data_IF_190661643163
#
_entry.id   IF_190661643163
#
_cell.length_a   1.000
_cell.length_b   1.000
_cell.length_c   1.000
_cell.angle_alpha   90.00
_cell.angle_beta   90.00
_cell.angle_gamma   90.00
#
_symmetry.space_group_name_H-M   'P 1'
#
loop_
_entity.id
_entity.type
_entity.pdbx_description
1 polymer ?
#
# COMPACT_ATOMS: atom_id res chain seq x y z
N UNK A 1 -2.42 9.16 -10.88
CA UNK A 1 -3.70 8.26 -10.29
C UNK A 1 -3.76 8.33 -9.28
N UNK A 2 -2.52 7.94 -8.31
CA UNK A 2 -2.95 7.84 -6.76
C UNK A 2 -3.06 9.09 -6.05
N UNK A 3 -2.55 10.40 -6.24
CA UNK A 3 -2.30 11.34 -5.34
C UNK A 3 -4.15 12.19 -5.50
N UNK A 4 -5.13 11.52 -7.31
CA UNK A 4 -6.25 11.70 -7.12
C UNK A 4 -7.71 10.87 -6.29
N UNK A 5 -7.13 9.65 -6.13
CA UNK A 5 -7.28 8.63 -5.87
C UNK A 5 -7.56 9.27 -4.07
N UNK A 6 -6.27 9.50 -3.42
CA UNK A 6 -6.33 10.01 -2.03
C UNK A 6 -7.06 11.01 -2.12
N UNK A 7 -6.67 12.24 -2.69
CA UNK A 7 -7.57 13.35 -2.55
C UNK A 7 -8.91 13.54 -2.84
N UNK A 8 -9.68 12.18 -3.45
CA UNK A 8 -10.92 12.36 -3.50
C UNK A 8 -11.87 11.67 -2.17
N UNK A 9 -10.65 10.44 -1.55
CA UNK A 9 -11.57 9.64 -0.36
C UNK A 9 -11.20 10.82 0.91
N UNK A 10 -10.31 11.33 0.97
CA UNK A 10 -9.43 11.78 2.05
C UNK A 10 -9.10 13.92 1.74
N UNK A 11 -10.49 14.46 1.19
CA UNK A 11 -10.58 15.75 0.84
C UNK A 11 -10.03 16.79 1.36
N UNK A 12 -10.52 16.73 3.01
CA UNK A 12 -10.04 17.80 3.77
C UNK A 12 -8.75 17.54 4.32
N UNK A 13 -7.87 15.95 3.92
CA UNK A 13 -6.77 15.37 4.80
C UNK A 13 -5.29 16.35 3.69
N UNK A 14 -4.30 16.32 4.85
CA UNK A 14 -2.91 16.91 3.86
C UNK A 14 -1.99 16.27 3.03
N UNK A 15 -2.50 14.73 2.67
CA UNK A 15 -2.51 13.74 2.02
C UNK A 15 -0.88 13.93 1.18
N UNK A 16 -1.84 15.38 -0.04
CA UNK A 16 -1.05 16.17 -1.28
C UNK A 16 -0.09 17.06 -0.71
N UNK A 17 0.14 17.50 0.35
CA UNK A 17 0.74 18.74 0.96
C UNK A 17 2.07 18.22 1.73
N UNK A 18 1.81 16.67 2.44
CA UNK A 18 2.61 16.00 3.49
C UNK A 18 4.24 15.86 2.89
N UNK A 19 5.04 16.83 3.26
CA UNK A 19 6.44 17.10 2.75
C UNK A 19 7.22 15.59 2.19
N UNK A 20 7.34 15.60 0.52
CA UNK A 20 8.31 14.47 0.22
C UNK A 20 9.68 14.15 0.88
N UNK A 21 9.51 13.68 2.21
CA UNK A 21 10.79 13.35 2.75
C UNK A 21 11.24 12.56 3.13
N UNK A 22 11.80 11.33 2.35
CA UNK A 22 11.87 10.50 2.82
C UNK A 22 11.55 9.11 1.97
N UNK A 23 11.12 7.81 2.66
CA UNK A 23 10.66 6.58 1.89
C UNK A 23 9.41 6.40 1.90
N UNK A 24 8.30 6.48 2.70
CA UNK A 24 7.14 6.47 3.33
C UNK A 24 6.92 7.92 3.94
N UNK A 25 5.66 8.86 3.34
CA UNK A 25 4.85 9.55 4.00
C UNK A 25 3.65 9.32 5.16
N UNK A 26 3.96 9.54 6.75
CA UNK A 26 2.95 9.01 7.36
C UNK A 26 2.17 10.24 7.53
N UNK A 27 0.31 10.71 7.27
CA UNK A 27 -0.04 11.77 7.29
C UNK A 27 -1.67 11.01 7.55
N UNK A 28 -1.74 11.99 8.47
CA UNK A 28 -3.05 12.03 9.88
C UNK A 28 -4.15 12.50 9.14
N UNK A 29 -5.56 11.89 9.07
CA UNK A 29 -6.53 12.13 8.47
C UNK A 29 -6.94 13.51 9.39
N UNK A 30 -7.11 14.58 9.04
CA UNK A 30 -7.52 15.49 10.00
C UNK A 30 -8.65 15.93 9.98
N UNK A 31 -9.90 15.06 9.90
CA UNK A 31 -11.24 14.87 10.31
C UNK A 31 -11.28 13.89 11.14
N UNK A 32 -10.72 13.24 11.70
CA UNK A 32 -10.30 12.05 12.66
C UNK A 32 -9.29 12.26 13.27
N UNK A 33 -8.53 13.16 13.47
CA UNK A 33 -7.30 13.71 14.58
C UNK A 33 -7.80 13.38 15.67
N UNK A 34 -8.86 13.80 16.20
CA UNK A 34 -9.60 14.02 17.69
C UNK A 34 -10.01 12.54 18.30
N UNK A 35 -10.53 11.61 17.38
CA UNK A 35 -10.79 10.43 17.29
C UNK A 35 -10.03 9.89 18.58
N UNK A 36 -10.29 8.34 19.07
CA UNK A 36 -10.10 6.91 19.72
C UNK A 36 -8.75 6.47 18.69
N UNK A 37 -9.09 6.49 17.48
CA UNK A 37 -9.50 5.89 16.55
C UNK A 37 -8.85 6.08 15.23
N UNK A 38 -7.30 7.82 15.38
CA UNK A 38 -7.35 8.45 14.35
C UNK A 38 -6.86 7.43 12.55
N UNK A 39 -7.74 7.63 11.61
CA UNK A 39 -7.33 7.28 10.69
C UNK A 39 -5.66 7.94 10.23
N UNK A 40 -5.13 7.10 10.12
CA UNK A 40 -2.91 7.20 9.69
C UNK A 40 -3.02 6.38 8.46
N UNK A 41 -2.19 7.63 7.40
CA UNK A 41 -2.17 6.99 5.83
C UNK A 41 -0.53 7.25 5.27
N UNK A 42 -0.43 5.95 5.41
CA UNK A 42 1.00 5.72 5.21
C UNK A 42 1.53 5.46 3.44
N UNK A 43 1.84 6.55 2.86
CA UNK A 43 1.70 6.79 1.32
C UNK A 43 3.62 6.10 1.15
N UNK A 44 3.83 5.03 0.58
CA UNK A 44 5.06 4.41 -0.13
C UNK A 44 4.88 4.98 -1.46
N UNK A 45 6.42 4.39 -2.09
CA UNK A 45 6.79 4.58 -3.66
C UNK A 45 7.75 2.76 -3.47
N UNK A 46 7.48 2.13 -4.25
CA UNK A 46 8.34 1.19 -4.56
C UNK A 46 9.83 1.67 -4.70
N UNK A 47 9.64 2.27 -5.91
CA UNK A 47 10.97 2.72 -6.50
C UNK A 47 11.83 4.07 -6.38
N UNK A 48 11.99 4.04 -4.70
CA UNK A 48 13.13 5.32 -4.45
C UNK A 48 14.28 4.79 -4.43
N UNK A 49 15.05 5.46 -5.84
CA UNK A 49 16.33 5.83 -5.73
C UNK A 49 16.94 7.05 -4.73
N UNK A 50 17.80 6.68 -3.78
CA UNK A 50 17.40 7.53 -2.76
C UNK A 50 16.69 8.49 -2.00
N UNK A 51 15.97 8.61 -1.15
CA UNK A 51 15.70 9.52 -0.51
C UNK A 51 16.32 10.79 -0.64
N UNK A 52 15.53 11.73 -0.99
CA UNK A 52 16.75 13.06 -0.92
C UNK A 52 16.97 13.90 0.49
N UNK A 53 18.25 13.84 0.60
CA UNK A 53 18.14 14.33 2.21
C UNK A 53 17.27 15.60 2.47
N UNK A 54 16.72 15.70 3.56
CA UNK A 54 15.62 16.67 4.09
C UNK A 54 16.71 18.33 3.86
N UNK A 55 15.93 19.01 2.77
CA UNK A 55 16.81 20.28 2.59
C UNK A 55 16.69 20.98 3.74
N UNK A 56 17.77 21.60 3.95
CA UNK A 56 18.17 22.67 5.14
C UNK A 56 17.20 23.19 6.14
N UNK A 57 16.79 21.58 7.64
CA UNK A 57 15.91 21.71 8.58
C UNK A 57 16.15 22.67 9.18
N UNK A 58 15.95 23.82 9.48
CA UNK A 58 15.80 24.95 10.29
C UNK A 58 14.88 25.22 11.72
N UNK A 59 14.28 24.02 11.73
CA UNK A 59 13.80 23.97 13.32
C UNK A 59 14.17 23.03 14.24
N UNK A 60 14.49 21.70 13.28
CA UNK A 60 15.14 20.50 14.73
C UNK A 60 16.02 20.05 14.35
N UNK A 61 16.49 19.67 14.98
CA UNK A 61 18.24 18.22 15.07
C UNK A 61 17.34 17.06 14.50
N UNK A 62 18.34 16.64 13.18
CA UNK A 62 17.61 15.01 12.61
C UNK A 62 19.15 14.31 12.83
N UNK A 63 18.83 13.25 13.39
CA UNK A 63 19.66 12.36 13.26
C UNK A 63 19.69 11.23 12.21
N UNK A 64 20.52 11.03 11.70
CA UNK A 64 20.45 9.46 10.27
C UNK A 64 21.43 8.89 10.62
N UNK A 65 20.79 7.51 11.15
CA UNK A 65 21.76 6.30 11.24
C UNK A 65 21.28 5.08 10.32
N UNK A 66 22.21 5.79 9.26
CA UNK A 66 21.92 4.95 8.04
C UNK A 66 22.39 3.30 9.04
N UNK A 67 21.53 2.29 8.16
CA UNK A 67 21.87 0.53 8.58
C UNK A 67 22.91 -0.05 7.78
N UNK A 68 24.32 0.12 7.50
CA UNK A 68 24.83 -0.49 6.39
C UNK A 68 24.40 -2.25 6.17
N UNK A 69 23.96 -2.36 5.58
CA UNK A 69 23.45 -3.77 4.91
C UNK A 69 24.57 -4.54 3.66
N UNK A 70 25.42 -5.15 4.39
CA UNK A 70 26.44 -5.84 3.20
C UNK A 70 25.57 -6.82 2.64
N UNK A 71 25.70 -6.48 0.86
CA UNK A 71 25.62 -7.19 0.01
C UNK A 71 24.12 -7.38 -0.56
N UNK A 72 23.36 -6.50 -0.38
CA UNK A 72 22.16 -6.32 -1.22
C UNK A 72 22.15 -5.67 -2.88
N UNK A 73 22.89 -6.83 -3.49
CA UNK A 73 22.02 -6.88 -5.13
C UNK A 73 20.80 -6.91 -5.12
N UNK A 74 20.07 -6.32 -6.53
CA UNK A 74 18.73 -5.53 -6.67
C UNK A 74 17.91 -6.89 -6.14
N UNK A 75 18.12 -8.30 -6.81
CA UNK A 75 17.43 -9.42 -6.25
C UNK A 75 17.21 -9.34 -4.46
N UNK A 76 18.27 -9.11 -3.98
CA UNK A 76 17.93 -9.60 -2.23
C UNK A 76 17.33 -8.40 -1.56
N UNK A 77 17.36 -6.95 -2.34
CA UNK A 77 16.78 -6.04 -2.07
C UNK A 77 15.29 -6.28 -1.99
N UNK A 78 14.69 -6.73 -3.42
CA UNK A 78 13.86 -6.94 -3.61
C UNK A 78 12.74 -8.32 -2.14
N UNK A 79 13.38 -9.17 -1.66
CA UNK A 79 13.05 -9.91 -1.08
C UNK A 79 12.91 -9.40 0.53
N UNK A 80 14.11 -8.16 0.71
CA UNK A 80 14.21 -7.31 2.21
C UNK A 80 12.88 -6.52 2.18
N UNK A 81 12.49 -5.90 1.28
CA UNK A 81 10.89 -5.12 0.57
C UNK A 81 9.61 -6.01 1.14
N UNK A 82 10.17 -6.99 0.33
CA UNK A 82 8.77 -8.39 0.25
C UNK A 82 8.67 -8.30 2.06
N UNK A 83 9.62 -9.14 2.82
CA UNK A 83 9.41 -9.09 4.08
C UNK A 83 9.35 -8.24 5.09
N UNK A 84 9.65 -6.80 4.82
CA UNK A 84 8.88 -5.69 5.55
C UNK A 84 8.00 -5.63 5.08
N UNK A 85 7.12 -5.53 3.72
CA UNK A 85 5.77 -5.47 3.73
C UNK A 85 4.70 -6.71 4.35
N UNK A 86 5.32 -7.76 4.34
CA UNK A 86 4.50 -8.85 4.09
C UNK A 86 4.49 -9.21 6.24
N UNK A 87 5.84 -9.07 6.62
CA UNK A 87 5.85 -9.19 7.94
C UNK A 87 5.59 -7.80 8.76
N UNK A 88 6.41 -6.95 8.64
CA UNK A 88 6.48 -5.56 9.20
C UNK A 88 5.31 -5.13 9.31
N UNK A 89 5.53 -4.77 8.13
CA UNK A 89 4.02 -3.31 8.14
C UNK A 89 2.51 -4.10 8.25
N UNK A 90 2.82 -5.00 7.84
CA UNK A 90 1.21 -6.08 8.04
C UNK A 90 0.91 -5.87 9.53
N UNK A 91 1.87 -5.95 10.55
CA UNK A 91 1.05 -5.81 11.85
C UNK A 91 0.38 -4.96 12.35
N UNK A 92 0.73 -3.53 11.31
CA UNK A 92 0.34 -2.26 11.60
C UNK A 92 -0.64 -1.54 10.73
N UNK A 93 -0.93 -2.52 10.25
CA UNK A 93 -1.71 -1.99 8.62
C UNK A 93 -3.22 -2.85 8.95
N UNK A 94 -4.43 -2.27 8.96
CA UNK A 94 -5.67 -2.29 8.72
C UNK A 94 -6.04 -2.68 7.02
N UNK A 95 -5.44 -1.61 6.35
CA UNK A 95 -5.75 -1.73 4.92
C UNK A 95 -4.63 -1.78 4.50
N UNK A 96 -3.83 -3.03 2.88
CA UNK A 96 -3.21 -2.00 2.13
C UNK A 96 -3.47 -2.39 0.66
N UNK A 97 -3.06 -0.80 0.13
CA UNK A 97 -3.97 -0.57 -1.24
C UNK A 97 -2.64 -0.38 -1.94
N UNK A 98 -2.70 -1.10 -3.35
CA UNK A 98 -1.89 -1.67 -3.91
C UNK A 98 -2.50 -0.84 -5.30
N UNK A 99 -1.51 0.08 -6.11
CA UNK A 99 -2.10 0.83 -7.44
C UNK A 99 -1.45 -0.19 -8.87
N UNK A 100 -2.27 -1.36 -9.08
CA UNK A 100 -1.63 -1.81 -10.20
C UNK A 100 -0.71 -1.50 -11.26
N UNK A 101 -1.09 -0.58 -11.30
CA UNK A 101 0.05 0.45 -12.82
C UNK A 101 1.27 0.51 -12.14
N UNK A 102 1.58 0.28 -10.53
CA UNK A 102 2.97 0.99 -9.89
C UNK A 102 3.60 -0.52 -10.15
N UNK A 103 2.20 -1.39 -10.57
CA UNK A 103 3.67 -2.74 -10.31
C UNK A 103 3.93 -3.40 -11.75
N UNK A 104 3.46 -2.40 -12.91
CA UNK A 104 2.62 -3.57 -14.77
C UNK A 104 1.44 -3.95 -14.50
N UNK A 105 0.61 -3.77 -13.70
CA UNK A 105 -0.50 -4.46 -13.61
C UNK A 105 -1.61 -5.34 -12.99
N UNK A 106 -2.45 -5.91 -12.73
CA UNK A 106 -3.24 -7.23 -12.30
C UNK A 106 -2.12 -8.36 -11.87
N UNK A 107 -1.01 -8.65 -12.98
CA UNK A 107 -0.68 -10.22 -13.19
C UNK A 107 0.72 -9.94 -11.80
N UNK A 108 0.97 -8.91 -12.13
CA UNK A 108 2.18 -8.72 -11.49
C UNK A 108 1.90 -7.93 -9.78
N UNK A 109 0.73 -7.56 -9.73
CA UNK A 109 0.21 -7.52 -8.03
C UNK A 109 -0.40 -8.79 -7.51
N UNK A 110 -0.33 -9.69 -8.56
CA UNK A 110 -0.93 -11.54 -7.87
C UNK A 110 0.18 -12.10 -8.12
N UNK A 111 1.43 -11.96 -8.46
CA UNK A 111 2.47 -12.19 -8.10
C UNK A 111 3.27 -12.07 -6.55
N UNK A 112 2.93 -10.21 -6.36
CA UNK A 112 3.35 -10.28 -5.34
C UNK A 112 2.89 -10.43 -4.58
N UNK A 113 1.53 -10.61 -4.21
CA UNK A 113 0.41 -10.76 -3.00
C UNK A 113 0.79 -12.46 -2.86
N UNK A 114 1.47 -13.23 -3.85
CA UNK A 114 1.55 -14.59 -3.76
C UNK A 114 3.02 -14.71 -3.05
N UNK A 115 3.80 -14.18 -3.22
CA UNK A 115 5.03 -13.58 -2.71
C UNK A 115 5.10 -13.22 -1.09
N UNK A 116 4.18 -12.48 -1.35
CA UNK A 116 4.07 -12.06 0.57
C UNK A 116 3.05 -13.17 1.17
N UNK A 117 2.37 -13.60 0.75
CA UNK A 117 1.62 -15.06 1.31
C UNK A 117 2.58 -16.11 1.29
N UNK A 118 3.32 -16.52 0.45
CA UNK A 118 4.27 -17.55 0.82
C UNK A 118 5.47 -16.98 1.79
N UNK A 119 5.90 -16.00 2.10
CA UNK A 119 6.72 -15.81 3.31
C UNK A 119 5.60 -15.85 4.64
N UNK A 120 4.08 -15.97 4.50
CA UNK A 120 3.83 -16.11 5.77
C UNK A 120 3.29 -15.11 6.18
N UNK A 121 2.51 -15.21 7.44
CA UNK A 121 1.40 -14.43 8.20
C UNK A 121 2.74 -13.64 9.30
N UNK A 122 1.96 -12.56 9.36
CA UNK A 122 3.04 -11.22 10.38
C UNK A 122 3.18 -11.66 11.81
N UNK A 123 2.00 -12.35 12.32
CA UNK A 123 2.03 -12.87 13.44
C UNK A 123 1.58 -14.06 13.96
N UNK A 124 1.87 -14.58 14.73
CA UNK A 124 1.32 -16.06 14.86
C UNK A 124 0.63 -15.83 16.06
N UNK A 125 0.33 -15.01 16.41
CA UNK A 125 -0.79 -14.23 17.75
C UNK A 125 -2.29 -15.48 17.29
N UNK A 126 -2.74 -15.67 18.64
CA UNK A 126 -4.24 -16.47 17.94
C UNK A 126 -5.35 -15.90 17.45
N UNK A 127 -5.06 -14.65 17.70
CA UNK A 127 -5.83 -13.58 17.13
C UNK A 127 -5.49 -12.37 15.91
N UNK A 128 -4.68 -12.75 15.14
CA UNK A 128 -3.79 -11.86 13.87
C UNK A 128 -4.50 -11.15 13.60
N UNK A 129 -3.43 -9.66 13.30
CA UNK A 129 -4.70 -8.47 12.87
C UNK A 129 -3.98 -9.18 11.30
N UNK A 130 -5.12 -9.08 10.22
CA UNK A 130 -4.28 -9.74 9.29
C UNK A 130 -5.03 -8.20 8.14
N UNK A 131 -4.10 -7.68 7.38
CA UNK A 131 -4.58 -6.18 6.19
C UNK A 131 -5.11 -7.11 5.85
N UNK A 132 -6.93 -5.72 4.87
CA UNK A 132 -7.56 -6.63 3.86
C UNK A 132 -6.43 -5.80 3.03
N UNK A 133 -6.78 -5.94 1.72
CA UNK A 133 -6.16 -5.91 0.38
C UNK A 133 -7.52 -4.81 -0.48
N UNK A 134 -6.94 -3.44 -0.77
CA UNK A 134 -7.35 -3.36 -1.86
C UNK A 134 -6.43 -2.58 -3.07
N UNK A 135 -6.77 -3.50 -4.73
CA UNK A 135 -6.29 -3.24 -5.36
C UNK A 135 -7.06 -2.18 -6.07
N UNK A 136 -6.60 -0.95 -6.68
CA UNK A 136 -6.93 -0.18 -7.57
C UNK A 136 -6.30 0.26 -9.05
N UNK A 137 -7.07 -0.06 -9.93
CA UNK A 137 -6.77 -0.66 -11.35
C UNK A 137 -7.41 0.66 -12.27
N UNK A 138 -6.20 1.07 -13.16
CA UNK A 138 -6.89 2.05 -14.26
C UNK A 138 -6.99 1.20 -15.60
N UNK A 139 -7.87 0.12 -15.89
CA UNK A 139 -8.00 -0.56 -17.06
C UNK A 139 -8.92 0.11 -17.53
N UNK A 140 -8.86 0.01 -19.12
CA UNK A 140 -9.43 0.73 -19.95
C UNK A 140 -11.29 -0.25 -20.84
N UNK A 141 -12.09 0.11 -20.74
CA UNK A 141 -12.94 -1.51 -21.59
C UNK A 141 -13.02 -2.25 -20.74
N UNK A 142 -13.99 -3.43 -20.74
CA UNK A 142 -14.88 -4.28 -20.78
C UNK A 142 -13.60 -5.49 -20.00
N UNK A 143 -12.57 -5.36 -19.87
CA UNK A 143 -11.60 -6.23 -20.04
C UNK A 143 -11.36 -6.49 -18.38
N UNK A 144 -11.38 -5.45 -17.79
CA UNK A 144 -11.31 -5.01 -16.38
C UNK A 144 -12.09 -6.40 -15.18
N UNK A 145 -13.37 -6.86 -15.45
CA UNK A 145 -14.24 -8.08 -14.88
C UNK A 145 -13.33 -9.35 -15.31
N UNK A 146 -12.82 -9.83 -16.33
CA UNK A 146 -11.92 -10.60 -16.71
C UNK A 146 -10.62 -10.73 -16.21
N UNK A 147 -10.15 -9.73 -16.06
CA UNK A 147 -8.82 -9.48 -15.21
C UNK A 147 -8.35 -9.17 -13.68
N UNK A 148 -9.53 -8.87 -13.30
CA UNK A 148 -10.04 -8.53 -11.53
C UNK A 148 -10.41 -9.77 -11.36
N UNK A 149 -11.22 -10.45 -11.94
CA UNK A 149 -11.53 -12.10 -11.80
C UNK A 149 -10.12 -13.17 -11.51
N UNK A 150 -9.38 -13.25 -13.03
CA UNK A 150 -8.25 -14.01 -12.95
C UNK A 150 -7.42 -13.46 -11.40
N UNK A 151 -7.27 -12.14 -11.39
CA UNK A 151 -6.27 -11.97 -10.04
C UNK A 151 -6.84 -12.59 -8.72
N UNK A 152 -8.10 -12.37 -8.16
CA UNK A 152 -8.74 -12.75 -7.33
C UNK A 152 -8.99 -14.49 -7.21
N UNK A 153 -9.11 -14.85 -8.36
CA UNK A 153 -8.87 -16.86 -8.30
C UNK A 153 -7.87 -17.01 -8.40
N UNK A 154 -6.60 -16.65 -8.64
CA UNK A 154 -5.41 -16.60 -8.47
C UNK A 154 -4.68 -16.71 -6.77
N UNK A 155 -4.81 -14.91 -6.40
CA UNK A 155 -4.70 -14.84 -4.97
C UNK A 155 -5.58 -15.56 -3.86
N UNK A 156 -6.68 -15.88 -3.90
CA UNK A 156 -7.40 -16.64 -3.21
C UNK A 156 -7.33 -18.18 -3.27
N UNK A 157 -6.81 -18.27 -4.48
CA UNK A 157 -6.74 -20.01 -4.64
C UNK A 157 -5.11 -20.04 -3.32
N UNK A 158 -4.36 -19.75 -3.21
CA UNK A 158 -3.12 -19.46 -2.61
C UNK A 158 -3.07 -20.01 -0.96
N UNK A 159 -2.61 -20.85 -0.86
CA UNK A 159 -2.90 -21.51 0.77
C UNK A 159 -2.44 -20.74 1.90
N UNK A 160 -1.42 -20.12 1.88
CA UNK A 160 -1.09 -18.75 2.17
C UNK A 160 -2.05 -17.49 2.79
N UNK A 161 -3.15 -17.40 1.59
CA UNK A 161 -3.89 -16.20 1.54
C UNK A 161 -4.35 -15.15 3.24
N UNK A 162 -5.15 -16.48 3.19
CA UNK A 162 -6.01 -16.57 4.41
C UNK A 162 -5.34 -16.34 6.15
N UNK A 163 -4.07 -16.70 5.94
CA UNK A 163 -3.26 -16.72 7.26
C UNK A 163 -2.82 -15.28 7.20
N UNK A 164 -2.51 -14.49 5.60
CA UNK A 164 -1.52 -13.38 5.35
C UNK A 164 -2.74 -12.29 5.08
N UNK A 165 -3.88 -12.12 4.89
CA UNK A 165 -5.08 -11.37 4.87
C UNK A 165 -6.42 -11.45 5.03
N UNK A 166 -6.87 -10.95 5.09
CA UNK A 166 -8.48 -11.09 5.49
C UNK A 166 -9.39 -10.74 4.43
N UNK A 167 -8.93 -9.94 3.29
CA UNK A 167 -10.04 -10.17 2.34
C UNK A 167 -9.07 -9.66 0.97
N UNK A 168 -9.85 -9.39 0.20
CA UNK A 168 -9.15 -9.01 -1.41
C UNK A 168 -10.45 -8.34 -2.33
N UNK A 169 -10.10 -6.44 -2.56
CA UNK A 169 -10.94 -6.13 -3.13
C UNK A 169 -10.58 -5.25 -4.58
N UNK A 170 -10.92 -5.36 -5.59
CA UNK A 170 -10.38 -5.17 -6.85
C UNK A 170 -11.20 -3.94 -7.38
N UNK A 171 -10.69 -2.52 -7.47
CA UNK A 171 -11.70 -1.56 -7.79
C UNK A 171 -10.63 -0.78 -8.93
N UNK A 172 -12.28 -0.68 -10.16
CA UNK A 172 -11.33 0.35 -11.36
C UNK A 172 -11.47 1.71 -11.37
N UNK A 173 -10.81 2.34 -11.48
CA UNK A 173 -11.71 3.72 -11.35
C UNK A 173 -11.53 4.57 -12.65
N UNK A 174 -11.26 3.77 -13.99
CA UNK A 174 -12.00 4.35 -15.09
C UNK A 174 -13.26 4.19 -15.42
N UNK A 175 -13.63 2.77 -14.80
CA UNK A 175 -15.60 2.75 -14.19
C UNK A 175 -16.33 3.73 -13.75
N UNK A 176 -15.48 5.05 -13.15
CA UNK A 176 -16.22 5.92 -12.62
C UNK A 176 -16.28 7.44 -13.51
N UNK A 177 -16.85 6.85 -14.52
CA UNK A 177 -16.44 8.29 -15.55
C UNK A 177 -18.39 8.74 -15.47
N UNK A 178 -19.03 9.72 -14.33
CA UNK A 178 -19.81 9.78 -14.10
C UNK A 178 -20.65 8.95 -13.59
N UNK A 179 -21.07 9.19 -12.00
CA UNK A 179 -22.17 9.17 -11.04
C UNK A 179 -21.67 9.95 -10.28
N UNK A 180 -22.81 10.89 -9.62
CA UNK A 180 -22.64 12.32 -9.14
C UNK A 180 -22.76 11.64 -7.45
N UNK A 181 -22.30 12.33 -6.71
CA UNK A 181 -22.82 12.85 -4.95
C UNK A 181 -24.25 12.01 -4.72
N UNK A 182 -24.13 11.18 -3.98
CA UNK A 182 -24.93 11.44 -2.80
C UNK A 182 -24.87 10.73 -1.64
N UNK A 183 -24.98 11.82 -0.51
CA UNK A 183 -24.40 11.06 0.67
C UNK A 183 -25.94 10.91 1.59
N UNK A 184 -26.14 9.80 2.31
CA UNK A 184 -27.04 10.06 3.45
C UNK A 184 -26.36 9.39 4.70
#
# INVERSE_FOLDING_TARGET
MKSKALRSLYSQSAISTCRKFGIVNICIDSTTENEEHPVLLAESVPDYAQAKSRGKQTCHEASNYPVPWPGLEIPRRQEFIDHVQARLLSLFTDVICLFAQDYGGLDAVAERLITWATIGPASNLEHPIRPRLLIVANISGNHFASEALRLQLKVLSHPGFSDSFSSLNVVNVLGKSAFNVLRE
#
